data_IF_915823712838
#
_entry.id   IF_915823712838
#
_cell.length_a   1.000
_cell.length_b   1.000
_cell.length_c   1.000
_cell.angle_alpha   90.00
_cell.angle_beta   90.00
_cell.angle_gamma   90.00
#
_symmetry.space_group_name_H-M   'P 1'
#
loop_
_entity.id
_entity.type
_entity.pdbx_description
1 polymer ?
#
# COMPACT_ATOMS: atom_id res chain seq x y z
N UNK A 1 7.29 22.64 -4.27
CA UNK A 1 5.83 22.30 -3.70
C UNK A 1 5.16 21.69 -4.49
N UNK A 2 4.30 21.10 -4.07
CA UNK A 2 2.59 20.77 -4.33
C UNK A 2 1.40 21.39 -3.86
N UNK A 3 0.73 21.37 -5.04
CA UNK A 3 -0.46 22.36 -4.16
C UNK A 3 -1.27 22.79 -3.47
N UNK A 4 -0.93 21.59 -2.33
CA UNK A 4 -2.00 21.57 -1.07
C UNK A 4 -0.88 22.40 -0.08
N UNK A 5 0.37 21.62 -0.39
CA UNK A 5 1.43 22.97 0.69
C UNK A 5 1.34 24.58 0.14
N UNK A 6 1.40 24.42 -0.98
CA UNK A 6 0.97 25.84 -1.49
C UNK A 6 0.02 26.65 -0.73
N UNK A 7 -0.96 26.08 -0.93
CA UNK A 7 -1.98 26.24 -0.65
C UNK A 7 -2.23 26.47 0.90
N UNK A 8 -1.74 25.64 2.19
CA UNK A 8 -2.07 25.35 3.17
C UNK A 8 -1.09 27.00 3.58
N UNK A 9 0.37 27.27 3.12
CA UNK A 9 0.64 28.86 3.67
C UNK A 9 0.35 29.64 2.62
N UNK A 10 -0.52 30.02 1.95
CA UNK A 10 -0.90 31.05 1.14
C UNK A 10 -2.23 31.49 1.23
N UNK A 11 -3.28 30.45 1.93
CA UNK A 11 -4.81 30.49 2.19
C UNK A 11 -5.39 30.81 1.08
N UNK A 12 -4.81 30.99 -0.30
CA UNK A 12 -5.37 32.02 -1.60
C UNK A 12 -5.30 30.75 -2.56
N UNK A 13 -6.41 30.75 -3.20
CA UNK A 13 -6.39 29.58 -4.44
C UNK A 13 -5.71 30.18 -5.69
N UNK A 14 -5.94 31.76 -5.88
CA UNK A 14 -5.71 32.43 -6.78
C UNK A 14 -3.78 32.34 -6.89
N UNK A 15 -3.21 32.68 -5.39
CA UNK A 15 -1.83 32.54 -5.71
C UNK A 15 -0.95 31.05 -5.32
N UNK A 16 -2.04 30.01 -4.60
CA UNK A 16 -1.60 28.44 -5.10
C UNK A 16 -1.52 28.82 -6.64
N UNK A 17 -2.09 28.70 -7.00
CA UNK A 17 -1.83 28.30 -8.91
C UNK A 17 -1.09 29.51 -9.54
N UNK A 18 -0.60 30.85 -9.13
CA UNK A 18 0.19 31.30 -9.64
C UNK A 18 1.54 30.68 -8.75
N UNK A 19 1.73 30.56 -8.02
CA UNK A 19 3.06 29.98 -7.41
C UNK A 19 3.02 28.70 -7.82
N UNK A 20 1.97 27.60 -7.77
CA UNK A 20 2.70 26.24 -8.89
C UNK A 20 2.81 26.16 -10.18
N UNK A 21 2.33 27.60 -11.09
CA UNK A 21 2.77 27.73 -12.30
C UNK A 21 4.16 27.97 -12.06
N UNK A 22 4.79 29.04 -11.38
CA UNK A 22 6.01 29.46 -11.76
C UNK A 22 6.62 28.47 -10.85
N UNK A 23 6.46 27.82 -9.86
CA UNK A 23 7.72 27.02 -8.82
C UNK A 23 7.80 25.29 -9.97
N UNK A 24 6.82 25.46 -10.75
CA UNK A 24 6.89 24.00 -11.57
C UNK A 24 7.33 24.18 -12.93
N UNK A 25 6.97 25.53 -13.37
CA UNK A 25 7.61 25.94 -14.53
C UNK A 25 6.19 25.11 -15.82
N UNK A 26 5.26 24.66 -15.45
CA UNK A 26 4.11 24.28 -16.36
C UNK A 26 3.06 25.01 -16.59
N UNK A 27 2.60 25.11 -17.64
CA UNK A 27 1.36 25.93 -18.07
C UNK A 27 -0.16 25.48 -17.33
N UNK A 28 -0.12 23.69 -17.24
CA UNK A 28 -1.29 23.87 -16.40
C UNK A 28 -0.75 23.93 -14.74
N UNK A 29 -2.20 24.57 -14.86
CA UNK A 29 -2.91 24.57 -13.20
C UNK A 29 -3.73 23.79 -12.63
N UNK A 30 -3.29 23.50 -10.80
CA UNK A 30 -4.79 23.06 -10.85
C UNK A 30 -6.25 23.44 -10.51
N UNK A 31 -7.22 22.76 -11.03
CA UNK A 31 -8.18 23.63 -11.08
C UNK A 31 -8.71 24.32 -9.95
N UNK A 32 -9.20 25.22 -9.84
CA UNK A 32 -9.47 26.02 -8.68
C UNK A 32 -10.71 25.20 -7.84
N UNK A 33 -11.06 24.34 -8.06
CA UNK A 33 -11.91 23.31 -7.22
C UNK A 33 -11.68 22.09 -6.61
N UNK A 34 -10.63 21.62 -7.80
CA UNK A 34 -9.72 20.48 -7.19
C UNK A 34 -8.39 21.26 -5.71
N UNK A 35 -8.13 21.69 -5.88
CA UNK A 35 -7.40 22.52 -4.90
C UNK A 35 -7.97 22.55 -3.20
N UNK A 36 -9.38 22.96 -3.04
CA UNK A 36 -9.95 22.85 -1.57
C UNK A 36 -10.23 21.21 -1.69
N UNK A 37 -10.48 20.83 -2.85
CA UNK A 37 -10.57 19.40 -2.03
C UNK A 37 -9.96 18.37 -1.76
N UNK A 38 -9.15 18.57 -2.60
CA UNK A 38 -7.41 18.05 -2.04
C UNK A 38 -6.91 18.75 -0.78
N UNK A 39 -7.29 19.81 -0.49
CA UNK A 39 -7.35 20.41 0.86
C UNK A 39 -8.03 19.71 1.90
N UNK A 40 -9.16 19.18 1.77
CA UNK A 40 -10.25 18.38 2.29
C UNK A 40 -9.51 17.53 2.54
N UNK A 41 -9.66 16.43 1.70
CA UNK A 41 -8.82 15.00 1.58
C UNK A 41 -7.55 14.53 2.93
N UNK A 42 -6.69 15.48 2.46
CA UNK A 42 -5.49 16.27 3.38
C UNK A 42 -5.62 15.80 4.40
N UNK A 43 -6.59 17.01 5.09
CA UNK A 43 -6.97 17.62 6.63
C UNK A 43 -7.37 16.31 7.12
N UNK A 44 -8.71 15.42 6.26
CA UNK A 44 -9.35 14.38 7.08
C UNK A 44 -8.59 12.94 6.65
N UNK A 45 -7.67 12.62 5.83
CA UNK A 45 -7.25 11.13 5.83
C UNK A 45 -5.85 11.41 5.62
N UNK A 46 -5.25 12.33 5.24
CA UNK A 46 -3.53 12.70 5.55
C UNK A 46 -2.87 12.11 4.04
N UNK A 47 -4.15 11.91 2.93
CA UNK A 47 -3.81 11.70 1.65
C UNK A 47 -4.91 12.25 0.44
N UNK A 48 -3.87 12.80 -0.70
CA UNK A 48 -4.70 13.16 -1.72
C UNK A 48 -5.17 12.29 -3.11
N UNK A 49 -4.66 10.83 -2.96
CA UNK A 49 -4.69 9.75 -3.42
C UNK A 49 -6.65 9.49 -3.51
N UNK A 50 -7.01 9.06 -4.71
CA UNK A 50 -8.60 8.59 -4.69
C UNK A 50 -8.51 7.65 -3.89
N UNK A 51 -9.35 7.10 -3.32
CA UNK A 51 -9.74 6.20 -2.91
C UNK A 51 -9.92 5.03 -3.99
N UNK A 52 -9.32 4.17 -3.95
CA UNK A 52 -9.56 2.81 -4.45
C UNK A 52 -11.63 2.30 -4.65
N UNK A 53 -12.30 2.66 -5.43
CA UNK A 53 -13.41 2.00 -5.76
C UNK A 53 -14.05 1.00 -4.99
N UNK A 54 -14.23 0.50 -4.32
CA UNK A 54 -14.74 -1.23 -3.98
C UNK A 54 -14.56 -1.94 -5.02
N UNK A 55 -13.95 -3.01 -5.52
CA UNK A 55 -13.82 -3.24 -7.08
C UNK A 55 -15.11 -3.79 -6.61
N UNK A 56 -15.70 -4.80 -7.59
CA UNK A 56 -16.22 -5.99 -8.11
C UNK A 56 -15.75 -6.79 -7.18
N UNK A 57 -16.29 -7.75 -6.49
CA UNK A 57 -15.56 -8.85 -5.52
C UNK A 57 -15.64 -9.68 -6.44
N UNK A 58 -14.62 -10.22 -6.88
CA UNK A 58 -13.74 -11.74 -7.52
C UNK A 58 -15.22 -12.63 -7.49
N UNK A 59 -15.57 -13.28 -7.84
CA UNK A 59 -16.77 -13.93 -7.94
C UNK A 59 -15.84 -15.11 -8.72
N UNK A 60 -14.28 -16.08 -8.89
CA UNK A 60 -13.59 -16.24 -9.14
C UNK A 60 -12.93 -17.08 -7.93
N UNK A 61 -12.70 -15.96 -6.84
CA UNK A 61 -11.77 -16.17 -5.64
C UNK A 61 -13.06 -16.44 -4.27
N UNK A 62 -14.19 -16.42 -4.22
CA UNK A 62 -15.14 -17.12 -3.16
C UNK A 62 -14.06 -18.59 -2.49
N UNK A 63 -14.08 -18.54 -0.72
CA UNK A 63 -13.44 -19.82 -0.07
C UNK A 63 -13.79 -20.89 -0.60
N UNK A 64 -15.26 -21.15 -0.89
CA UNK A 64 -15.03 -22.74 -1.72
C UNK A 64 -14.54 -22.95 -3.61
N UNK A 65 -14.72 -22.10 -3.81
CA UNK A 65 -13.91 -22.49 -5.25
C UNK A 65 -12.50 -22.67 -5.01
N UNK A 66 -11.74 -21.68 -3.68
CA UNK A 66 -10.42 -21.71 -3.17
C UNK A 66 -10.61 -23.27 -2.37
N UNK A 67 -11.25 -23.58 -1.75
CA UNK A 67 -11.21 -24.74 -1.39
C UNK A 67 -11.60 -26.21 -2.13
N UNK A 68 -12.17 -26.24 -3.18
CA UNK A 68 -12.83 -26.83 -4.40
C UNK A 68 -11.17 -27.21 -5.25
N UNK A 69 -10.46 -25.86 -5.70
CA UNK A 69 -8.99 -25.83 -6.36
C UNK A 69 -8.10 -26.63 -5.48
N UNK A 70 -8.04 -26.11 -3.90
CA UNK A 70 -7.19 -27.01 -3.54
C UNK A 70 -7.49 -28.42 -3.24
N UNK A 71 -8.75 -29.33 -2.91
CA UNK A 71 -9.28 -30.25 -3.19
C UNK A 71 -8.50 -31.41 -4.37
N UNK A 72 -9.09 -30.48 -5.39
CA UNK A 72 -8.49 -31.28 -6.97
C UNK A 72 -7.30 -31.44 -7.14
N UNK A 73 -6.34 -30.12 -6.44
CA UNK A 73 -5.07 -30.42 -6.54
C UNK A 73 -4.35 -31.74 -5.82
N UNK A 74 -4.61 -31.72 -4.55
CA UNK A 74 -4.46 -32.41 -3.49
C UNK A 74 -4.69 -34.10 -3.95
N UNK A 75 -5.82 -34.14 -4.79
CA UNK A 75 -6.24 -35.55 -5.34
C UNK A 75 -5.66 -35.79 -6.59
N UNK A 76 -4.88 -34.99 -7.77
CA UNK A 76 -4.13 -35.55 -8.81
C UNK A 76 -3.27 -34.33 -8.81
N UNK A 77 -2.38 -34.18 -8.69
CA UNK A 77 -1.52 -33.04 -8.92
C UNK A 77 -0.53 -33.36 -10.23
N UNK A 78 -0.57 -34.04 -10.59
CA UNK A 78 0.00 -34.56 -11.97
C UNK A 78 -1.14 -33.97 -12.96
N UNK A 79 -2.34 -33.59 -12.90
CA UNK A 79 -2.74 -33.21 -13.82
C UNK A 79 -2.61 -31.37 -14.65
N UNK A 80 -2.64 -31.21 -15.90
CA UNK A 80 -2.36 -29.58 -15.95
C UNK A 80 -3.54 -28.65 -15.69
N UNK A 81 -3.22 -27.42 -15.20
CA UNK A 81 -3.91 -26.31 -15.07
C UNK A 81 -5.56 -26.52 -15.71
N UNK A 82 -5.03 -26.89 -17.03
CA UNK A 82 -6.62 -27.05 -18.10
C UNK A 82 -7.55 -27.97 -17.86
N UNK A 83 -6.95 -29.18 -17.26
CA UNK A 83 -8.01 -30.36 -16.71
C UNK A 83 -8.40 -29.78 -15.41
N UNK A 84 -7.99 -29.30 -14.58
CA UNK A 84 -8.60 -28.97 -13.48
C UNK A 84 -9.60 -28.22 -13.42
N UNK A 85 -8.93 -27.00 -14.26
CA UNK A 85 -10.05 -25.85 -14.45
C UNK A 85 -11.20 -26.18 -15.77
N UNK A 86 -11.41 -27.06 -16.32
CA UNK A 86 -12.45 -28.10 -16.61
C UNK A 86 -13.39 -28.93 -16.03
N UNK A 87 -12.74 -29.46 -14.98
CA UNK A 87 -13.31 -30.22 -14.03
C UNK A 87 -14.01 -29.40 -13.26
N UNK A 88 -13.46 -28.28 -12.59
CA UNK A 88 -13.95 -27.31 -11.69
C UNK A 88 -15.06 -26.37 -12.28
N UNK A 89 -15.01 -26.34 -13.59
CA UNK A 89 -16.00 -25.31 -14.16
C UNK A 89 -15.00 -23.82 -13.61
N UNK A 90 -14.03 -23.67 -13.70
CA UNK A 90 -13.23 -22.44 -12.89
C UNK A 90 -12.23 -21.98 -13.88
N UNK A 91 -12.05 -20.47 -14.04
CA UNK A 91 -11.32 -19.94 -15.28
C UNK A 91 -9.20 -20.38 -14.67
N UNK A 92 -8.53 -20.53 -14.93
CA UNK A 92 -7.28 -20.71 -15.51
C UNK A 92 -6.40 -20.04 -14.73
N UNK A 93 -7.22 -18.58 -14.03
CA UNK A 93 -6.57 -17.71 -13.58
C UNK A 93 -6.21 -18.15 -11.73
N UNK A 94 -7.10 -19.16 -11.26
CA UNK A 94 -6.81 -18.91 -9.93
C UNK A 94 -5.92 -20.28 -9.42
N UNK A 95 -4.80 -20.52 -10.13
CA UNK A 95 -3.28 -21.59 -10.43
C UNK A 95 -2.62 -20.32 -9.99
N UNK A 96 -2.85 -19.35 -10.28
CA UNK A 96 -1.35 -18.29 -10.52
C UNK A 96 -1.11 -17.82 -8.73
N UNK A 97 -1.34 -18.06 -7.75
CA UNK A 97 -1.67 -17.96 -6.53
C UNK A 97 -1.23 -18.88 -5.38
N UNK A 98 -1.08 -20.46 -6.39
CA UNK A 98 -0.81 -21.63 -5.48
C UNK A 98 0.71 -22.41 -5.99
N UNK A 99 0.87 -21.76 -7.45
CA UNK A 99 2.35 -22.46 -7.70
C UNK A 99 3.71 -21.86 -7.22
N UNK A 100 4.19 -22.12 -6.30
CA UNK A 100 5.20 -21.30 -5.67
C UNK A 100 6.63 -21.27 -6.76
N UNK A 101 7.08 -19.95 -6.61
CA UNK A 101 7.81 -19.34 -7.51
C UNK A 101 8.96 -20.09 -7.99
N UNK A 102 9.42 -20.30 -9.36
CA UNK A 102 10.57 -20.89 -9.58
C UNK A 102 11.79 -20.77 -8.81
N UNK A 103 12.10 -19.40 -8.07
CA UNK A 103 13.28 -18.56 -7.44
C UNK A 103 12.70 -18.59 -5.53
N UNK A 104 13.67 -18.44 -5.04
CA UNK A 104 12.83 -18.09 -3.39
C UNK A 104 12.72 -16.91 -3.55
N UNK A 105 10.99 -16.52 -3.06
CA UNK A 105 11.08 -14.84 -2.98
C UNK A 105 11.09 -14.74 -1.10
N UNK A 106 11.39 -13.08 -1.23
CA UNK A 106 11.37 -13.09 0.31
C UNK A 106 10.70 -10.98 0.53
N UNK A 107 9.27 -11.40 0.99
CA UNK A 107 8.85 -10.43 1.15
C UNK A 107 9.68 -9.58 2.36
N UNK A 108 9.63 -7.95 1.64
CA UNK A 108 10.91 -7.29 2.04
C UNK A 108 10.03 -5.84 2.89
N UNK A 109 10.05 -4.99 4.20
CA UNK A 109 9.26 -4.04 4.23
C UNK A 109 10.94 -3.02 4.27
N UNK A 110 10.71 -2.05 3.29
CA UNK A 110 11.86 -0.98 3.79
C UNK A 110 11.38 0.96 3.90
N UNK A 111 12.21 1.28 5.22
CA UNK A 111 11.86 2.97 4.85
C UNK A 111 12.70 3.54 4.06
N UNK A 112 12.56 4.45 3.17
CA UNK A 112 13.21 4.98 2.66
C UNK A 112 13.42 6.74 3.28
N UNK A 113 14.57 7.53 2.92
CA UNK A 113 14.73 8.90 3.19
C UNK A 113 15.53 9.70 1.83
N UNK A 114 15.63 10.73 1.80
CA UNK A 114 15.84 11.62 0.37
C UNK A 114 17.99 11.05 0.54
N UNK A 115 18.46 11.21 1.84
CA UNK A 115 19.67 10.63 1.66
C UNK A 115 20.39 9.09 2.15
N UNK A 116 19.34 8.35 2.69
CA UNK A 116 19.56 6.64 3.22
C UNK A 116 18.15 6.31 2.91
N UNK A 117 18.84 4.66 3.46
CA UNK A 117 17.45 3.87 3.53
C UNK A 117 17.75 4.12 4.94
N UNK A 118 16.68 4.03 5.68
CA UNK A 118 15.97 4.26 6.59
C UNK A 118 16.58 3.08 7.86
N UNK A 119 15.47 1.81 7.50
CA UNK A 119 15.75 0.26 7.96
C UNK A 119 15.04 -0.45 6.79
N UNK A 120 15.03 -2.13 7.09
CA UNK A 120 14.63 -2.96 5.81
C UNK A 120 13.75 -3.77 7.01
N UNK A 121 13.02 -5.03 7.00
CA UNK A 121 12.80 -5.66 7.90
C UNK A 121 12.24 -7.23 6.43
N UNK A 122 13.21 -8.09 6.95
CA UNK A 122 12.73 -9.24 6.08
C UNK A 122 11.73 -10.38 6.67
N UNK A 123 10.48 -10.97 5.67
CA UNK A 123 9.58 -11.41 6.38
C UNK A 123 9.74 -12.89 5.62
N UNK A 124 10.08 -14.04 6.42
CA UNK A 124 10.27 -15.50 5.77
C UNK A 124 9.33 -16.58 6.82
N UNK A 125 9.13 -17.45 6.51
CA UNK A 125 8.47 -18.45 7.81
C UNK A 125 9.76 -19.19 7.80
N UNK A 126 9.62 -20.25 8.56
CA UNK A 126 10.92 -21.24 9.23
C UNK A 126 11.62 -22.18 7.61
N UNK A 127 10.61 -22.10 6.69
CA UNK A 127 11.11 -22.79 5.51
C UNK A 127 11.73 -22.10 4.25
N UNK A 128 11.71 -20.66 4.75
CA UNK A 128 12.27 -19.66 4.50
C UNK A 128 11.36 -19.09 3.24
N UNK A 129 10.11 -19.19 3.35
CA UNK A 129 9.52 -18.84 1.86
C UNK A 129 8.87 -17.14 2.08
N UNK A 130 8.68 -16.47 1.65
CA UNK A 130 7.93 -15.18 1.70
C UNK A 130 6.61 -15.25 2.09
N UNK A 131 6.29 -15.03 3.37
CA UNK A 131 5.26 -14.60 4.07
C UNK A 131 4.70 -13.03 3.93
N UNK A 132 2.79 -13.32 4.31
CA UNK A 132 2.41 -11.94 3.97
C UNK A 132 2.33 -11.62 4.72
N UNK A 133 2.78 -10.16 4.54
CA UNK A 133 2.54 -8.96 5.81
C UNK A 133 1.31 -8.40 6.30
N UNK A 134 0.71 -8.86 7.36
CA UNK A 134 -0.15 -8.40 8.25
C UNK A 134 -0.20 -7.42 9.15
N UNK A 135 -1.33 -7.08 9.16
CA UNK A 135 -1.53 -5.51 10.02
C UNK A 135 -0.60 -5.67 11.07
N UNK A 136 -0.62 -6.63 12.06
CA UNK A 136 0.01 -6.94 13.07
C UNK A 136 1.57 -7.16 13.10
N UNK A 137 2.00 -8.06 11.97
CA UNK A 137 3.43 -8.00 11.38
C UNK A 137 3.63 -6.53 11.24
N UNK A 138 3.28 -5.81 10.49
CA UNK A 138 3.43 -4.67 10.37
C UNK A 138 3.58 -3.18 11.68
N UNK A 139 2.42 -3.74 12.28
CA UNK A 139 2.77 -3.06 13.62
C UNK A 139 3.92 -3.09 14.85
N UNK A 140 4.00 -4.38 14.92
CA UNK A 140 5.35 -4.92 15.22
C UNK A 140 6.89 -4.30 14.23
N UNK A 141 6.60 -4.03 13.16
CA UNK A 141 7.74 -3.30 12.47
C UNK A 141 7.89 -2.29 13.03
N UNK A 142 6.82 -1.35 12.58
CA UNK A 142 6.60 -0.16 13.46
C UNK A 142 7.11 0.23 14.70
N UNK A 143 6.67 -0.98 15.68
CA UNK A 143 7.33 -0.40 17.11
C UNK A 143 8.65 -0.52 17.23
N UNK A 144 9.23 -2.22 16.36
CA UNK A 144 10.30 -2.20 16.78
C UNK A 144 11.44 -1.00 15.15
N UNK A 145 10.63 -0.20 14.51
CA UNK A 145 11.52 0.85 13.91
C UNK A 145 11.77 1.73 15.13
N UNK A 146 13.02 2.06 15.09
CA UNK A 146 13.68 2.93 15.66
C UNK A 146 13.60 4.21 15.55
N UNK A 147 13.32 5.61 16.71
CA UNK A 147 12.85 6.29 16.47
C UNK A 147 14.29 7.38 16.26
N UNK A 148 15.63 7.18 16.41
CA UNK A 148 16.90 7.45 16.04
C UNK A 148 16.71 6.70 14.66
N UNK A 149 16.58 5.89 14.15
CA UNK A 149 16.75 5.79 12.40
C UNK A 149 16.26 7.17 11.56
N UNK A 150 14.89 7.67 12.43
CA UNK A 150 14.18 8.97 11.54
C UNK A 150 15.29 10.42 11.68
N UNK A 151 15.31 10.81 10.21
CA UNK A 151 16.12 12.22 10.34
C UNK A 151 15.71 12.85 11.61
N UNK A 152 16.84 13.46 12.31
CA UNK A 152 17.15 14.78 13.38
C UNK A 152 15.96 15.92 12.80
N UNK A 153 15.44 16.23 13.82
CA UNK A 153 14.29 17.19 13.49
C UNK A 153 12.90 16.90 12.76
N UNK A 154 12.06 16.57 13.28
CA UNK A 154 10.89 15.80 13.14
C UNK A 154 9.74 16.55 11.82
N UNK A 155 10.35 17.04 11.25
CA UNK A 155 9.68 17.75 10.02
C UNK A 155 9.72 16.57 8.78
N UNK A 156 9.17 15.39 9.21
CA UNK A 156 9.04 14.37 7.92
C UNK A 156 8.04 14.25 7.34
N UNK A 157 7.53 13.98 5.73
CA UNK A 157 6.36 13.16 5.38
C UNK A 157 6.73 12.08 5.16
N UNK A 158 5.83 11.05 5.72
CA UNK A 158 5.31 9.67 5.95
C UNK A 158 4.44 9.26 4.85
N UNK A 159 5.10 8.80 3.84
CA UNK A 159 4.30 8.13 3.06
C UNK A 159 4.33 6.71 2.20
N UNK A 160 3.04 6.16 2.53
CA UNK A 160 2.72 4.30 2.20
C UNK A 160 1.73 4.23 0.98
N UNK A 161 1.54 3.17 0.63
CA UNK A 161 0.14 3.02 0.07
C UNK A 161 -0.84 2.63 0.75
N UNK A 162 -1.96 2.18 0.37
CA UNK A 162 -3.29 2.36 0.89
C UNK A 162 -3.76 0.85 1.20
N UNK A 163 -2.95 -0.18 1.43
CA UNK A 163 -2.83 -1.45 1.94
C UNK A 163 -3.27 -2.10 3.17
N UNK A 164 -4.34 -2.85 3.39
CA UNK A 164 -5.22 -3.35 3.94
C UNK A 164 -4.19 -3.52 5.86
N UNK A 165 -3.01 -3.76 5.81
CA UNK A 165 -2.14 -3.65 6.19
C UNK A 165 -2.26 -2.51 6.99
N UNK A 166 -1.68 -1.53 6.51
CA UNK A 166 -1.18 -0.12 6.47
C UNK A 166 -2.67 0.66 7.23
N UNK A 167 -3.72 0.57 6.54
CA UNK A 167 -4.44 1.17 7.32
C UNK A 167 -6.02 0.92 8.34
N UNK A 168 -4.83 -0.78 8.66
CA UNK A 168 -5.58 -1.44 9.90
C UNK A 168 -5.75 -0.18 11.15
N UNK A 169 -6.60 -0.49 11.99
CA UNK A 169 -6.55 0.40 13.15
C UNK A 169 -5.41 0.26 13.93
N UNK A 170 -5.13 -0.99 14.29
CA UNK A 170 -3.93 -1.30 14.76
C UNK A 170 -2.54 -1.00 14.73
N UNK A 171 -2.47 -0.56 13.36
CA UNK A 171 -1.31 0.18 12.62
C UNK A 171 -1.22 1.48 12.76
N UNK A 172 -2.54 1.78 12.56
CA UNK A 172 -2.91 3.59 12.89
C UNK A 172 -1.98 4.17 13.87
N UNK A 173 -2.98 3.30 14.96
CA UNK A 173 -2.50 3.31 16.28
C UNK A 173 -0.91 3.23 16.54
N UNK A 174 -0.22 2.48 16.49
CA UNK A 174 0.96 2.24 16.98
C UNK A 174 2.04 4.09 15.58
N UNK A 175 1.53 3.82 14.19
CA UNK A 175 1.41 4.77 13.73
C UNK A 175 1.56 6.48 14.45
N UNK A 176 0.96 6.29 14.60
CA UNK A 176 0.33 7.76 15.37
C UNK A 176 1.24 8.04 16.77
N UNK A 177 1.52 6.93 17.31
CA UNK A 177 2.72 7.27 18.85
C UNK A 177 3.99 7.54 18.15
N UNK A 178 4.56 7.37 16.92
CA UNK A 178 5.57 7.82 16.43
C UNK A 178 5.26 9.17 15.70
N UNK A 179 4.26 9.41 14.95
CA UNK A 179 3.85 10.54 14.19
C UNK A 179 2.73 11.49 14.76
N UNK A 180 2.61 11.70 16.02
CA UNK A 180 1.99 12.41 16.44
C UNK A 180 1.55 13.42 15.83
N UNK A 181 -0.04 14.18 15.41
CA UNK A 181 -0.12 14.75 14.36
C UNK A 181 -0.15 15.26 12.93
N UNK A 182 0.33 14.26 12.69
CA UNK A 182 -0.06 14.00 10.95
C UNK A 182 -0.58 12.69 10.02
#
# INVERSE_FOLDING_TARGET
MCAVELFIRKASITETRCGFRHERNQRETPSPNSVPRWVGQWLEEGSVTSKKPPGRQSSVRTPDNIARVLASVSRRPRRSARQHAQELGVCKSLRNSSTPPLWPKVTSCCAVWTRRVIGHCFYKDEDGQAITVTSQRYTEMINEFPASNLPPNHTVWFQQDSATAHTALISMAAFRHFFPQR
#
